data_IF_165048682583
#
_entry.id   IF_165048682583
#
_cell.length_a   1.000
_cell.length_b   1.000
_cell.length_c   1.000
_cell.angle_alpha   90.00
_cell.angle_beta   90.00
_cell.angle_gamma   90.00
#
_symmetry.space_group_name_H-M   'P 1'
#
loop_
_entity.id
_entity.type
_entity.pdbx_description
1 polymer ?
#
# COMPACT_ATOMS: atom_id res chain seq x y z
N UNK A 1 31.58 -37.40 -14.62
CA UNK A 1 30.50 -37.15 -15.37
C UNK A 1 29.65 -36.03 -14.98
N UNK A 2 30.04 -34.53 -14.85
CA UNK A 2 29.95 -33.72 -15.84
C UNK A 2 28.85 -32.60 -14.77
N UNK A 3 29.37 -31.44 -13.64
CA UNK A 3 28.41 -30.63 -13.09
C UNK A 3 27.78 -29.68 -14.07
N UNK A 4 27.00 -29.98 -13.38
CA UNK A 4 25.42 -28.54 -14.57
C UNK A 4 25.67 -27.53 -13.91
N UNK A 5 26.39 -26.77 -13.95
CA UNK A 5 26.58 -25.01 -13.36
C UNK A 5 25.58 -24.22 -14.42
N UNK A 6 24.64 -23.71 -13.35
CA UNK A 6 23.67 -23.21 -14.40
C UNK A 6 23.78 -21.26 -13.94
N UNK A 7 24.80 -20.67 -14.46
CA UNK A 7 24.87 -19.19 -14.46
C UNK A 7 24.01 -18.57 -15.14
N UNK A 8 23.07 -17.38 -14.03
CA UNK A 8 22.27 -16.35 -14.23
C UNK A 8 23.46 -15.50 -14.22
N UNK A 9 23.30 -15.03 -15.89
CA UNK A 9 23.58 -14.05 -16.74
C UNK A 9 22.69 -12.81 -15.61
N UNK A 10 22.83 -11.78 -15.15
CA UNK A 10 22.16 -10.49 -15.27
C UNK A 10 22.96 -9.40 -16.02
N UNK A 11 22.22 -9.58 -17.26
CA UNK A 11 22.63 -8.55 -18.24
C UNK A 11 22.38 -6.88 -18.31
N UNK A 12 23.28 -6.04 -17.19
CA UNK A 12 22.78 -4.82 -17.07
C UNK A 12 23.01 -4.04 -18.42
N UNK A 13 22.06 -3.34 -19.15
CA UNK A 13 22.76 -2.58 -20.07
C UNK A 13 22.89 -1.17 -19.81
N UNK A 14 23.43 -0.99 -19.68
CA UNK A 14 24.02 0.50 -19.51
C UNK A 14 24.09 0.98 -21.01
N UNK A 15 22.74 1.68 -21.21
CA UNK A 15 22.75 2.42 -22.59
C UNK A 15 22.64 4.16 -21.68
N UNK A 16 23.68 4.81 -22.20
CA UNK A 16 23.59 6.15 -22.54
C UNK A 16 24.84 6.95 -21.30
N UNK A 17 25.84 7.31 -21.54
CA UNK A 17 26.11 8.46 -20.84
C UNK A 17 27.77 9.03 -22.22
N UNK A 18 27.13 9.86 -23.36
CA UNK A 18 28.59 10.15 -23.45
C UNK A 18 30.27 10.28 -23.57
N UNK A 19 30.18 10.44 -24.60
CA UNK A 19 31.59 10.99 -25.25
C UNK A 19 32.53 11.93 -24.59
N UNK A 20 33.51 11.21 -24.32
CA UNK A 20 35.23 12.16 -24.07
C UNK A 20 36.28 10.52 -23.66
N UNK A 21 37.16 10.25 -25.12
CA UNK A 21 38.36 10.86 -25.51
C UNK A 21 39.05 11.25 -24.15
N UNK A 22 39.91 10.24 -24.59
CA UNK A 22 41.80 10.63 -23.61
C UNK A 22 42.03 9.14 -22.57
N UNK A 23 43.18 8.70 -23.19
CA UNK A 23 43.94 7.63 -22.33
C UNK A 23 44.17 8.17 -20.87
N UNK A 24 43.92 7.20 -20.18
CA UNK A 24 44.72 6.89 -18.73
C UNK A 24 44.48 5.51 -18.70
N UNK A 25 45.41 4.50 -18.97
CA UNK A 25 45.56 3.06 -18.31
C UNK A 25 46.27 3.14 -16.69
N UNK A 26 46.01 2.59 -15.64
CA UNK A 26 46.05 2.43 -14.72
C UNK A 26 45.89 3.25 -13.43
N UNK A 27 44.97 3.09 -12.92
CA UNK A 27 44.72 3.54 -10.82
C UNK A 27 44.01 2.86 -10.53
N UNK A 28 43.56 1.59 -10.52
CA UNK A 28 42.17 0.74 -9.41
C UNK A 28 43.23 0.11 -9.18
N UNK A 29 43.95 0.66 -7.80
CA UNK A 29 44.35 0.08 -6.32
C UNK A 29 43.60 -1.58 -5.85
N UNK A 30 44.21 -2.10 -5.83
CA UNK A 30 44.08 -3.50 -5.17
C UNK A 30 43.83 -2.79 -3.88
N UNK A 31 42.80 -2.88 -3.19
CA UNK A 31 42.11 -2.47 -1.94
C UNK A 31 41.58 -3.86 -1.61
N UNK A 32 42.32 -4.55 -1.21
CA UNK A 32 41.73 -5.87 -0.41
C UNK A 32 41.22 -5.82 1.37
N UNK A 33 39.64 -5.28 0.62
CA UNK A 33 38.80 -5.00 1.49
C UNK A 33 38.73 -6.64 2.00
N UNK A 34 39.41 -7.25 3.47
CA UNK A 34 39.09 -8.38 4.25
C UNK A 34 37.88 -8.20 4.74
N UNK A 35 36.93 -8.37 4.34
CA UNK A 35 35.35 -8.57 4.70
C UNK A 35 35.76 -9.68 5.42
N UNK A 36 36.17 -9.73 6.98
CA UNK A 36 35.88 -10.59 7.81
C UNK A 36 34.37 -10.59 8.00
N UNK A 37 33.77 -11.94 7.59
CA UNK A 37 32.55 -12.96 7.89
C UNK A 37 32.13 -12.98 9.06
N UNK A 38 31.49 -11.93 9.56
CA UNK A 38 30.69 -12.60 11.03
C UNK A 38 30.18 -13.76 10.91
N UNK A 39 30.17 -14.80 11.83
CA UNK A 39 29.27 -15.95 12.49
C UNK A 39 29.28 -17.15 11.12
N UNK A 40 29.46 -18.09 11.69
CA UNK A 40 29.49 -19.23 10.66
C UNK A 40 27.79 -19.59 10.49
N UNK A 41 27.81 -19.64 9.34
CA UNK A 41 26.10 -19.94 8.82
C UNK A 41 25.71 -21.18 9.77
N UNK A 42 24.98 -20.68 10.72
CA UNK A 42 24.23 -22.03 11.56
C UNK A 42 23.13 -22.50 10.80
N UNK A 43 23.53 -24.05 10.42
CA UNK A 43 22.70 -24.59 9.46
C UNK A 43 20.51 -24.71 10.60
N UNK A 44 19.95 -24.21 9.78
CA UNK A 44 18.95 -24.03 10.06
C UNK A 44 17.96 -25.27 9.76
N UNK A 45 17.67 -25.68 11.08
CA UNK A 45 16.72 -26.71 11.08
C UNK A 45 16.29 -27.58 9.43
N UNK A 46 16.70 -28.51 9.04
CA UNK A 46 16.09 -29.32 7.88
C UNK A 46 14.97 -29.28 8.13
N UNK A 47 14.09 -27.93 7.75
CA UNK A 47 12.49 -28.11 7.53
C UNK A 47 11.89 -28.78 6.51
N UNK A 48 11.37 -30.59 7.03
CA UNK A 48 10.72 -31.23 5.68
C UNK A 48 9.50 -30.06 4.83
N UNK A 49 9.75 -29.77 3.61
CA UNK A 49 8.59 -28.98 3.05
C UNK A 49 7.99 -30.42 2.44
N UNK A 50 6.81 -30.48 2.82
CA UNK A 50 6.15 -31.26 1.97
C UNK A 50 4.78 -30.30 0.82
N UNK A 51 5.61 -30.55 0.15
CA UNK A 51 5.14 -29.97 -1.35
C UNK A 51 3.59 -30.57 -1.38
N UNK A 52 2.34 -30.05 -1.02
CA UNK A 52 0.78 -31.03 -1.45
C UNK A 52 0.95 -29.95 -2.96
N UNK A 53 0.62 -31.10 -4.26
CA UNK A 53 0.25 -30.65 -5.12
C UNK A 53 -1.51 -30.17 -4.81
N UNK A 54 -1.68 -28.95 -5.75
CA UNK A 54 -2.74 -28.07 -5.59
C UNK A 54 -3.94 -28.82 -6.06
N UNK A 55 -4.06 -29.86 -6.48
CA UNK A 55 -5.37 -30.72 -6.81
C UNK A 55 -5.58 -31.63 -5.07
N UNK A 56 -4.65 -31.41 -4.48
CA UNK A 56 -5.21 -32.96 -3.30
C UNK A 56 -5.50 -31.44 -2.05
N UNK A 57 -5.72 -30.32 -2.41
CA UNK A 57 -5.78 -29.40 -1.87
C UNK A 57 -7.65 -29.14 -1.86
N UNK A 58 -8.39 -29.90 -1.48
CA UNK A 58 -10.01 -29.24 -1.73
C UNK A 58 -10.60 -28.51 -1.21
N UNK A 59 -10.02 -27.40 -1.55
CA UNK A 59 -10.68 -25.57 -1.19
C UNK A 59 -11.73 -25.70 -1.82
N UNK A 60 -12.94 -25.61 -0.22
CA UNK A 60 -14.44 -25.49 -0.74
C UNK A 60 -14.61 -23.89 -1.41
N UNK A 61 -15.01 -23.87 -2.52
CA UNK A 61 -15.24 -22.38 -3.36
C UNK A 61 -15.81 -21.45 -1.79
N UNK A 62 -16.52 -21.44 -1.12
CA UNK A 62 -16.82 -21.13 -0.15
C UNK A 62 -15.97 -20.55 1.09
N UNK A 63 -14.34 -21.06 1.05
CA UNK A 63 -13.66 -20.36 1.72
C UNK A 63 -12.83 -19.54 1.32
N UNK A 64 -13.17 -19.11 -0.34
CA UNK A 64 -11.81 -18.11 -0.56
C UNK A 64 -12.51 -17.19 -0.52
N UNK A 65 -12.54 -15.84 0.28
CA UNK A 65 -13.22 -14.72 -0.18
C UNK A 65 -12.70 -13.80 -1.25
N UNK A 66 -13.12 -13.23 -1.60
CA UNK A 66 -13.08 -12.16 -2.36
C UNK A 66 -12.03 -11.10 -2.59
N UNK A 67 -10.93 -10.76 -3.42
CA UNK A 67 -10.44 -9.62 -3.30
C UNK A 67 -10.98 -8.36 -2.57
N UNK A 68 -10.73 -7.50 -1.24
CA UNK A 68 -11.26 -6.50 -0.96
C UNK A 68 -11.43 -5.31 -2.14
N UNK A 69 -12.30 -4.69 -2.30
CA UNK A 69 -12.66 -3.73 -3.24
C UNK A 69 -11.25 -2.21 -3.08
N UNK A 70 -10.93 -1.91 -4.14
CA UNK A 70 -10.66 -0.51 -3.71
C UNK A 70 -10.72 0.42 -3.70
N UNK A 71 -9.98 1.08 -2.55
CA UNK A 71 -10.64 2.27 -1.98
C UNK A 71 -10.61 3.53 -2.90
N UNK A 72 -10.45 3.26 -4.11
CA UNK A 72 -11.22 4.32 -5.08
C UNK A 72 -12.86 3.98 -5.48
N UNK A 73 -12.82 2.58 -5.42
CA UNK A 73 -14.21 2.54 -6.05
C UNK A 73 -15.24 2.42 -4.89
N UNK A 74 -14.57 2.50 -3.30
CA UNK A 74 -15.14 2.85 -2.23
C UNK A 74 -15.65 4.00 -2.44
N UNK A 75 -14.53 4.79 -2.50
CA UNK A 75 -15.05 6.38 -2.26
C UNK A 75 -15.91 7.23 -3.39
N UNK A 76 -16.23 6.44 -4.59
CA UNK A 76 -16.99 6.71 -5.47
C UNK A 76 -18.77 6.22 -5.32
N UNK A 77 -18.44 5.27 -4.16
CA UNK A 77 -20.05 4.94 -3.93
C UNK A 77 -20.91 6.41 -2.70
N UNK A 78 -22.51 6.43 -3.14
CA UNK A 78 -22.19 7.43 -2.26
C UNK A 78 -22.42 6.76 -0.84
N UNK A 79 -22.20 7.86 0.06
CA UNK A 79 -21.83 7.63 1.27
C UNK A 79 -23.84 7.40 2.18
N UNK A 80 -23.87 7.05 3.08
CA UNK A 80 -25.51 6.72 3.71
C UNK A 80 -25.96 8.06 3.87
N UNK A 81 -25.01 9.41 4.00
CA UNK A 81 -25.60 10.49 4.65
C UNK A 81 -26.10 10.66 3.01
N UNK A 82 -25.66 10.70 1.78
CA UNK A 82 -25.66 11.85 0.72
C UNK A 82 -27.24 10.52 0.54
N UNK A 83 -27.76 9.19 0.62
CA UNK A 83 -28.56 8.89 0.73
C UNK A 83 -30.07 8.90 1.06
N UNK A 84 -29.74 9.06 2.95
CA UNK A 84 -30.37 10.14 3.54
C UNK A 84 -31.10 10.93 2.84
N UNK A 85 -29.79 12.31 2.47
CA UNK A 85 -30.33 13.78 1.84
C UNK A 85 -31.41 13.32 0.77
N UNK A 86 -30.91 12.68 0.06
CA UNK A 86 -31.74 12.33 -1.09
C UNK A 86 -33.09 11.34 -0.72
N UNK A 87 -33.65 10.84 0.09
CA UNK A 87 -34.53 10.13 0.57
C UNK A 87 -35.23 11.60 1.39
N UNK A 88 -34.63 12.46 1.77
CA UNK A 88 -35.43 13.51 2.87
C UNK A 88 -36.23 14.56 1.68
N UNK A 89 -35.24 14.69 0.58
CA UNK A 89 -35.89 15.44 -0.85
C UNK A 89 -37.03 14.88 -1.22
N UNK A 90 -37.03 13.42 -1.29
CA UNK A 90 -37.95 12.88 -2.17
C UNK A 90 -39.38 12.81 -1.09
N UNK A 91 -39.14 12.46 0.29
CA UNK A 91 -40.26 12.18 1.16
C UNK A 91 -40.84 13.60 1.69
N UNK A 92 -40.38 14.96 1.31
CA UNK A 92 -40.82 16.47 1.67
C UNK A 92 -41.36 15.76 2.87
N UNK A 93 -42.70 16.33 2.61
CA UNK A 93 -43.75 16.40 4.07
C UNK A 93 -43.76 15.19 4.89
N UNK A 94 -43.42 13.89 4.40
CA UNK A 94 -43.41 12.77 5.20
C UNK A 94 -42.62 12.31 5.53
N UNK A 95 -41.28 13.42 5.50
CA UNK A 95 -40.23 13.56 6.40
C UNK A 95 -40.44 12.91 7.85
N UNK A 96 -40.19 12.04 8.62
CA UNK A 96 -40.33 11.83 10.45
C UNK A 96 -39.23 13.31 10.71
N UNK A 97 -39.90 13.89 11.46
CA UNK A 97 -39.93 14.56 12.25
C UNK A 97 -38.95 14.82 13.69
N UNK A 98 -38.47 13.04 13.79
CA UNK A 98 -37.52 12.44 14.57
C UNK A 98 -36.14 12.83 14.04
N UNK A 99 -36.01 12.64 12.81
CA UNK A 99 -34.42 12.80 12.74
C UNK A 99 -33.89 13.91 12.08
N UNK A 100 -32.75 14.47 12.30
CA UNK A 100 -32.46 15.51 11.98
C UNK A 100 -31.02 15.64 11.25
N UNK A 101 -30.75 15.65 9.74
CA UNK A 101 -29.51 15.51 8.99
C UNK A 101 -28.65 16.65 8.94
N UNK A 102 -27.56 16.57 9.57
CA UNK A 102 -26.53 17.44 9.66
C UNK A 102 -24.98 16.80 8.84
N UNK A 103 -25.04 17.97 8.10
CA UNK A 103 -24.05 18.02 6.70
C UNK A 103 -22.33 17.54 8.27
N UNK A 104 -21.57 17.13 7.50
CA UNK A 104 -20.20 17.40 7.95
C UNK A 104 -19.57 18.22 7.97
N UNK A 105 -18.92 18.69 8.55
CA UNK A 105 -18.46 20.23 8.53
C UNK A 105 -16.93 20.08 8.15
N UNK A 106 -16.57 20.67 6.99
CA UNK A 106 -15.33 20.79 6.04
C UNK A 106 -14.61 21.68 6.56
N UNK A 107 -13.36 21.21 6.19
CA UNK A 107 -12.00 21.55 6.89
C UNK A 107 -11.93 23.21 5.87
N UNK A 108 -12.47 23.50 4.66
CA UNK A 108 -12.52 24.68 4.34
C UNK A 108 -13.70 25.54 4.61
N UNK A 109 -14.92 25.08 4.93
CA UNK A 109 -16.00 26.07 5.97
C UNK A 109 -15.42 26.55 7.09
N UNK A 110 -14.27 25.84 7.99
CA UNK A 110 -13.05 26.69 8.70
C UNK A 110 -12.62 27.54 8.62
N UNK A 111 -11.90 27.91 6.99
CA UNK A 111 -10.91 28.86 6.89
C UNK A 111 -11.38 30.07 6.82
N UNK A 112 -12.09 30.34 7.33
CA UNK A 112 -12.60 32.10 7.60
C UNK A 112 -12.76 32.06 8.78
N UNK A 113 -12.61 31.12 9.60
CA UNK A 113 -12.73 31.38 11.00
C UNK A 113 -11.20 31.98 11.39
N UNK A 114 -10.59 32.59 12.44
CA UNK A 114 -9.85 33.16 13.30
C UNK A 114 -8.55 31.49 13.46
N UNK A 115 -7.41 31.72 13.39
CA UNK A 115 -6.82 30.35 14.03
C UNK A 115 -6.80 30.14 15.11
N UNK A 116 -6.92 31.01 16.19
CA UNK A 116 -7.22 30.80 17.38
C UNK A 116 -8.01 29.97 17.91
N UNK A 117 -9.80 29.86 17.12
CA UNK A 117 -11.06 29.03 17.08
C UNK A 117 -11.17 28.26 16.66
N UNK A 118 -10.32 27.44 15.55
CA UNK A 118 -10.16 26.65 14.98
C UNK A 118 -10.01 25.39 15.32
N UNK A 119 -9.37 25.53 16.73
CA UNK A 119 -8.96 24.34 17.15
C UNK A 119 -9.87 23.92 18.53
N UNK A 120 -10.54 25.32 19.26
CA UNK A 120 -11.65 24.53 20.05
C UNK A 120 -13.14 24.09 19.28
N UNK A 121 -13.39 24.64 18.16
CA UNK A 121 -14.36 24.20 17.22
C UNK A 121 -14.21 22.93 16.74
N UNK A 122 -12.79 22.44 16.29
CA UNK A 122 -12.98 20.78 15.73
C UNK A 122 -12.57 20.21 16.98
N UNK A 123 -12.18 20.55 18.03
CA UNK A 123 -12.49 19.82 18.99
C UNK A 123 -14.22 19.59 19.70
N UNK A 124 -15.21 20.28 19.38
CA UNK A 124 -16.44 20.19 19.67
C UNK A 124 -17.49 19.56 18.42
N UNK A 125 -16.63 19.52 17.65
CA UNK A 125 -17.67 18.83 16.33
C UNK A 125 -17.09 17.59 16.15
N UNK A 126 -15.87 16.68 17.24
CA UNK A 126 -15.78 15.58 17.36
C UNK A 126 -16.41 14.95 18.01
N UNK A 127 -17.94 14.21 17.91
CA UNK A 127 -18.54 13.47 18.68
C UNK A 127 -17.52 12.17 19.50
N UNK A 128 -17.59 12.14 20.56
CA UNK A 128 -16.71 11.48 21.75
C UNK A 128 -16.97 10.23 21.61
#
# INVERSE_FOLDING_TARGET
MLDTIILFAIKVKAKHCMSLGGRRKALITLLLLAVRCPAAMRPTLTRLVRIIPRDALKVSERKILPRPTSQQVEHDKPTTMDILFQQQEQAGERWPSNIRLERAVRKKELAEVRPEFRVPIKKLLKET
#
